data_IF_501894367398
#
_entry.id   IF_501894367398
#
_cell.length_a   1.000
_cell.length_b   1.000
_cell.length_c   1.000
_cell.angle_alpha   90.00
_cell.angle_beta   90.00
_cell.angle_gamma   90.00
#
_symmetry.space_group_name_H-M   'P 1'
#
loop_
_entity.id
_entity.type
_entity.pdbx_description
1 polymer ?
#
# COMPACT_ATOMS: atom_id res chain seq x y z
N UNK A 1 36.94 12.01 27.53
CA UNK A 1 36.60 12.81 26.44
C UNK A 1 35.22 12.89 26.79
N UNK A 2 33.83 11.90 26.82
CA UNK A 2 32.52 11.63 26.66
C UNK A 2 32.30 12.39 27.90
N UNK A 3 32.54 11.94 29.29
CA UNK A 3 32.63 12.43 30.54
C UNK A 3 32.45 14.12 30.48
N UNK A 4 33.78 15.07 29.89
CA UNK A 4 32.97 16.41 29.91
C UNK A 4 32.39 16.72 28.97
N UNK A 5 31.95 16.41 27.69
CA UNK A 5 31.29 16.49 26.53
C UNK A 5 29.45 16.75 27.50
N UNK A 6 29.49 15.33 28.15
CA UNK A 6 28.37 15.35 29.26
C UNK A 6 27.82 16.39 30.05
N UNK A 7 29.11 16.73 30.56
CA UNK A 7 29.17 17.86 31.57
C UNK A 7 28.89 19.46 30.67
N UNK A 8 28.71 19.37 29.92
CA UNK A 8 29.05 20.56 28.93
C UNK A 8 27.86 20.41 28.70
N UNK A 9 26.96 19.41 28.01
CA UNK A 9 25.42 19.43 27.77
C UNK A 9 24.59 19.56 28.89
N UNK A 10 25.16 19.17 29.90
CA UNK A 10 24.00 19.04 31.15
C UNK A 10 24.11 20.42 32.00
N UNK A 11 24.85 21.70 31.32
CA UNK A 11 25.12 22.50 31.98
C UNK A 11 25.35 23.27 33.50
N UNK A 12 25.81 21.94 34.59
CA UNK A 12 25.55 21.88 35.88
C UNK A 12 23.61 21.32 36.68
N UNK A 13 23.34 20.70 35.57
CA UNK A 13 22.06 19.29 35.65
C UNK A 13 23.26 18.06 36.39
N UNK A 14 22.82 17.48 37.00
CA UNK A 14 23.31 16.02 37.37
C UNK A 14 23.47 15.03 36.19
N UNK A 15 24.23 14.70 35.37
CA UNK A 15 23.89 13.65 34.28
C UNK A 15 23.70 12.12 35.17
N UNK A 16 22.59 11.91 34.19
CA UNK A 16 21.45 10.40 34.50
C UNK A 16 22.74 9.34 34.75
N UNK A 17 22.55 8.25 36.02
CA UNK A 17 22.75 6.96 36.13
C UNK A 17 23.33 6.40 34.75
N UNK A 18 24.11 5.88 34.30
CA UNK A 18 23.76 5.12 33.33
C UNK A 18 25.52 4.09 33.29
N UNK A 19 25.00 2.70 32.88
CA UNK A 19 25.85 1.69 33.04
C UNK A 19 27.28 1.92 31.94
N UNK A 20 28.25 1.83 32.80
CA UNK A 20 29.96 2.42 32.11
C UNK A 20 30.79 0.88 32.06
N UNK A 21 29.77 0.67 30.47
CA UNK A 21 30.62 -0.87 30.64
C UNK A 21 30.97 -0.24 28.83
N UNK A 22 32.32 -0.85 28.22
CA UNK A 22 32.77 -0.44 26.84
C UNK A 22 31.92 -0.05 25.75
N UNK A 23 30.51 -1.00 25.75
CA UNK A 23 29.65 -0.55 24.49
C UNK A 23 29.24 0.26 24.86
N UNK A 24 28.18 0.98 26.06
CA UNK A 24 28.00 2.32 26.22
C UNK A 24 28.56 3.48 26.16
N UNK A 25 29.91 3.33 26.50
CA UNK A 25 31.42 4.11 26.49
C UNK A 25 31.74 4.35 24.83
N UNK A 26 31.84 3.35 24.00
CA UNK A 26 31.57 3.45 22.36
C UNK A 26 30.56 4.28 21.75
N UNK A 27 29.25 3.68 22.07
CA UNK A 27 28.25 4.44 21.81
C UNK A 27 28.15 6.16 22.15
N UNK A 28 28.40 6.19 23.34
CA UNK A 28 28.60 7.91 24.05
C UNK A 28 29.86 8.57 22.93
N UNK A 29 30.55 7.71 22.50
CA UNK A 29 32.25 8.57 22.21
C UNK A 29 31.14 8.86 20.19
N UNK A 30 30.71 7.77 19.96
CA UNK A 30 29.91 8.41 18.65
C UNK A 30 29.47 8.98 18.78
N UNK A 31 28.10 9.00 19.30
CA UNK A 31 27.12 10.23 19.53
C UNK A 31 27.79 11.77 20.05
N UNK A 32 28.81 11.59 20.66
CA UNK A 32 29.67 12.73 21.11
C UNK A 32 30.13 13.64 19.82
N UNK A 33 31.59 12.79 19.15
CA UNK A 33 31.56 13.12 17.44
C UNK A 33 30.52 13.88 16.55
N UNK A 34 29.51 12.78 16.44
CA UNK A 34 28.43 13.16 15.69
C UNK A 34 27.84 14.52 15.74
N UNK A 35 27.77 14.82 17.36
CA UNK A 35 27.04 16.20 17.88
C UNK A 35 28.26 16.91 17.69
N UNK A 36 29.31 16.96 17.84
CA UNK A 36 30.76 18.27 18.33
C UNK A 36 30.58 18.89 16.81
N UNK A 37 30.58 17.82 15.39
CA UNK A 37 30.21 17.99 14.04
C UNK A 37 29.44 18.60 13.57
N UNK A 38 28.09 18.21 14.11
CA UNK A 38 26.38 19.30 14.20
C UNK A 38 27.07 20.36 14.25
N UNK A 39 27.28 20.49 15.69
CA UNK A 39 27.25 21.93 16.44
C UNK A 39 27.80 22.64 15.74
N UNK A 40 29.59 22.12 15.07
CA UNK A 40 30.08 23.08 14.24
C UNK A 40 29.32 23.21 13.02
N UNK A 41 28.67 22.63 12.15
CA UNK A 41 27.99 22.98 11.02
C UNK A 41 26.38 24.27 11.43
N UNK A 42 26.53 23.86 12.53
CA UNK A 42 25.30 24.69 12.94
C UNK A 42 25.85 26.36 13.36
N UNK A 43 27.15 26.38 14.23
CA UNK A 43 28.15 27.03 14.49
C UNK A 43 28.40 28.39 13.01
N UNK A 44 28.65 27.06 12.05
CA UNK A 44 29.28 27.96 10.58
C UNK A 44 27.47 28.64 9.74
N UNK A 45 26.69 28.07 9.86
CA UNK A 45 25.34 28.81 9.31
C UNK A 45 24.69 29.59 9.91
N UNK A 46 25.18 29.85 11.53
CA UNK A 46 24.97 31.22 12.34
C UNK A 46 25.69 32.04 11.68
N UNK A 47 27.26 31.93 11.97
CA UNK A 47 27.77 32.81 11.30
C UNK A 47 27.85 33.07 10.11
N UNK A 48 27.11 32.30 9.13
CA UNK A 48 27.12 32.26 7.25
C UNK A 48 25.47 33.70 7.59
N UNK A 49 24.29 33.43 8.40
CA UNK A 49 23.34 33.91 8.39
C UNK A 49 23.84 35.14 9.01
N UNK A 50 24.28 35.49 10.26
CA UNK A 50 25.07 37.01 10.55
C UNK A 50 25.82 37.98 9.48
N UNK A 51 26.87 37.47 8.58
CA UNK A 51 27.44 37.76 7.63
C UNK A 51 26.66 38.20 6.67
N UNK A 52 25.31 37.34 6.65
CA UNK A 52 24.49 37.86 5.34
C UNK A 52 23.64 38.99 5.49
N UNK A 53 23.12 38.76 7.11
CA UNK A 53 22.62 40.30 7.94
C UNK A 53 23.33 41.37 7.31
N UNK A 54 24.09 41.16 8.08
CA UNK A 54 25.09 42.42 7.97
C UNK A 54 25.68 43.28 6.83
N UNK A 55 25.78 42.22 5.45
CA UNK A 55 25.15 42.67 4.65
C UNK A 55 24.83 43.60 3.67
N UNK A 56 23.48 42.58 3.87
CA UNK A 56 21.57 43.50 3.18
C UNK A 56 21.96 44.73 3.95
N UNK A 57 22.07 44.79 5.82
CA UNK A 57 21.77 45.82 5.95
C UNK A 57 22.95 47.31 5.54
N UNK A 58 24.09 46.85 5.39
CA UNK A 58 25.26 47.89 4.80
C UNK A 58 24.17 48.40 3.70
N UNK A 59 24.04 47.46 2.88
CA UNK A 59 23.32 47.37 1.27
C UNK A 59 22.43 48.78 1.48
N UNK A 60 21.51 48.35 2.38
CA UNK A 60 19.89 49.13 2.29
C UNK A 60 20.77 50.87 3.08
N UNK A 61 21.15 50.68 4.13
CA UNK A 61 21.72 52.13 4.48
C UNK A 61 22.63 52.83 3.21
N UNK A 62 23.08 51.95 2.10
CA UNK A 62 23.84 52.82 1.37
C UNK A 62 22.75 53.03 -0.09
N UNK A 63 21.61 52.26 0.02
CA UNK A 63 20.85 52.64 -1.00
C UNK A 63 19.79 53.89 -0.30
N UNK A 64 19.75 53.68 1.29
CA UNK A 64 18.85 55.03 1.84
C UNK A 64 19.69 56.55 1.55
N UNK A 65 20.96 56.30 1.51
CA UNK A 65 21.98 57.65 1.05
C UNK A 65 21.88 57.79 -0.01
N UNK A 66 21.87 57.26 -1.32
CA UNK A 66 21.80 57.14 -2.79
C UNK A 66 20.72 58.04 -2.82
N UNK A 67 18.84 57.56 -2.40
CA UNK A 67 18.01 57.51 -2.92
C UNK A 67 17.64 58.78 -2.27
N UNK A 68 18.38 59.31 -1.06
CA UNK A 68 17.85 60.03 0.25
C UNK A 68 19.10 61.36 -0.70
N UNK A 69 19.94 61.70 -0.60
CA UNK A 69 21.36 62.46 -0.68
C UNK A 69 21.50 62.91 -2.47
N UNK A 70 21.10 62.14 -3.27
CA UNK A 70 21.51 62.38 -4.72
C UNK A 70 20.33 62.68 -5.67
N UNK A 71 18.89 61.57 -5.19
CA UNK A 71 17.54 61.53 -6.16
C UNK A 71 17.03 62.29 -4.99
N UNK A 72 17.19 62.70 -3.77
CA UNK A 72 15.77 63.51 -3.31
C UNK A 72 14.49 62.66 -2.76
N UNK A 73 14.46 61.21 -2.77
CA UNK A 73 13.51 60.21 -2.46
C UNK A 73 13.74 60.56 -0.88
N UNK A 74 12.28 60.75 -0.19
CA UNK A 74 12.58 60.57 1.11
C UNK A 74 11.29 59.45 1.45
N UNK A 75 11.14 59.15 2.89
CA UNK A 75 10.13 58.26 3.28
C UNK A 75 8.71 59.35 3.05
N UNK A 76 7.77 59.33 2.28
CA UNK A 76 7.16 60.36 2.28
C UNK A 76 7.10 61.55 1.06
N UNK A 77 8.13 61.25 0.46
CA UNK A 77 8.15 61.86 -0.72
C UNK A 77 6.95 61.40 -2.39
N UNK A 78 6.89 60.51 -1.94
CA UNK A 78 5.89 59.87 -3.11
C UNK A 78 4.80 59.49 -2.92
N UNK A 79 3.42 59.48 -3.58
CA UNK A 79 2.24 59.17 -3.22
C UNK A 79 1.79 57.84 -2.66
N UNK A 80 0.69 58.38 -1.92
CA UNK A 80 0.20 56.79 -1.08
C UNK A 80 -0.23 55.70 -1.99
N UNK A 81 -0.55 56.27 -3.34
CA UNK A 81 -0.80 55.04 -4.65
C UNK A 81 0.66 54.52 -4.86
N UNK A 82 1.50 55.77 -5.00
CA UNK A 82 2.96 54.66 -5.43
C UNK A 82 3.38 53.64 -4.37
N UNK A 83 3.25 54.10 -3.07
CA UNK A 83 4.00 53.37 -2.05
C UNK A 83 3.12 52.13 -1.97
N UNK A 84 2.00 51.92 -2.38
CA UNK A 84 1.25 50.78 -2.03
C UNK A 84 1.52 50.04 -3.75
N UNK A 85 1.72 50.42 -4.65
CA UNK A 85 2.14 49.91 -5.79
C UNK A 85 4.01 49.48 -5.95
N UNK A 86 4.34 50.01 -4.67
CA UNK A 86 5.75 49.44 -4.54
C UNK A 86 5.94 48.63 -3.39
N UNK A 87 4.96 48.61 -2.62
CA UNK A 87 4.80 47.46 -1.54
C UNK A 87 4.42 46.20 -2.22
N UNK A 88 2.97 46.04 -2.91
CA UNK A 88 2.79 45.36 -4.27
C UNK A 88 3.59 44.76 -4.83
N UNK A 89 4.43 45.20 -5.34
CA UNK A 89 5.41 44.57 -6.41
C UNK A 89 6.85 43.89 -5.23
N UNK A 90 6.57 44.41 -4.29
CA UNK A 90 8.13 43.80 -2.91
C UNK A 90 7.14 42.26 -2.69
N UNK A 91 5.91 42.55 -2.30
CA UNK A 91 5.14 41.52 -1.90
C UNK A 91 4.92 40.48 -2.57
N UNK A 92 4.98 40.93 -3.81
CA UNK A 92 4.40 40.32 -5.01
C UNK A 92 5.94 39.09 -5.26
N UNK A 93 7.08 39.90 -5.48
CA UNK A 93 8.65 39.06 -5.75
C UNK A 93 8.76 38.36 -4.80
N UNK A 94 8.16 38.26 -3.09
CA UNK A 94 8.53 37.73 -2.32
C UNK A 94 7.53 36.40 -2.50
N UNK A 95 7.06 36.70 -2.56
CA UNK A 95 5.65 35.35 -2.97
C UNK A 95 5.54 34.44 -4.30
N UNK A 96 6.41 35.01 -5.15
CA UNK A 96 6.89 34.56 -6.58
C UNK A 96 8.61 34.05 -6.46
N UNK A 97 8.99 34.16 -5.32
CA UNK A 97 10.29 33.87 -4.84
C UNK A 97 11.12 34.19 -5.89
N UNK A 98 11.38 35.65 -6.28
CA UNK A 98 11.86 35.88 -7.39
C UNK A 98 13.50 36.64 -7.08
N UNK A 99 14.61 36.44 -7.77
CA UNK A 99 16.23 37.15 -7.05
C UNK A 99 15.58 38.59 -7.37
N UNK A 100 15.01 39.29 -8.53
CA UNK A 100 15.06 40.25 -8.48
C UNK A 100 13.71 41.10 -8.55
N UNK A 101 13.23 42.66 -8.66
CA UNK A 101 11.86 43.25 -9.42
C UNK A 101 12.38 43.50 -11.41
N UNK A 102 12.92 42.66 -11.55
CA UNK A 102 13.31 42.72 -12.88
C UNK A 102 11.96 42.13 -13.41
N UNK A 103 11.71 42.96 -14.98
CA UNK A 103 10.54 41.88 -15.33
C UNK A 103 11.19 40.57 -15.95
N UNK A 104 12.03 40.35 -16.48
CA UNK A 104 12.29 39.45 -16.58
C UNK A 104 12.53 37.99 -15.75
N UNK A 105 12.81 38.45 -14.35
CA UNK A 105 12.90 37.38 -13.18
C UNK A 105 11.07 36.77 -12.86
N UNK A 106 9.94 37.80 -13.17
CA UNK A 106 8.54 38.09 -12.90
C UNK A 106 8.05 37.02 -14.24
N UNK A 107 8.74 37.41 -15.67
CA UNK A 107 8.39 36.49 -16.62
C UNK A 107 8.41 34.80 -16.48
N UNK A 108 10.05 34.54 -15.77
CA UNK A 108 10.56 33.10 -15.56
C UNK A 108 9.31 32.81 -14.49
N UNK A 109 9.05 33.07 -13.12
CA UNK A 109 8.44 32.66 -12.22
C UNK A 109 7.31 32.73 -12.80
N UNK A 110 6.51 33.50 -13.08
CA UNK A 110 5.16 33.46 -14.12
C UNK A 110 5.02 31.79 -14.84
N UNK A 111 5.88 31.76 -15.82
CA UNK A 111 6.03 30.77 -17.11
C UNK A 111 5.89 29.38 -16.11
N UNK A 112 7.02 29.39 -15.07
CA UNK A 112 7.36 28.25 -14.50
C UNK A 112 5.85 28.14 -13.06
N UNK A 113 5.23 28.31 -12.65
CA UNK A 113 4.30 28.70 -12.25
C UNK A 113 2.89 27.80 -12.96
N UNK A 114 2.97 28.57 -14.32
CA UNK A 114 1.88 28.15 -15.33
C UNK A 114 2.46 26.78 -16.04
N UNK A 115 3.52 26.55 -15.79
CA UNK A 115 3.89 25.34 -16.47
C UNK A 115 4.04 23.96 -15.55
N UNK A 116 3.79 24.31 -14.15
CA UNK A 116 3.63 23.22 -13.01
C UNK A 116 1.96 23.44 -12.89
N UNK A 117 1.08 24.17 -12.99
CA UNK A 117 -0.04 24.52 -13.11
C UNK A 117 -0.85 23.16 -14.08
N UNK A 118 -0.30 23.27 -15.41
CA UNK A 118 -0.68 22.48 -16.27
C UNK A 118 -0.36 21.10 -16.62
N UNK A 119 1.06 20.90 -15.86
CA UNK A 119 1.48 19.64 -15.62
C UNK A 119 0.88 18.65 -14.32
N UNK A 120 0.40 19.71 -13.35
CA UNK A 120 -0.52 19.02 -11.61
C UNK A 120 -1.78 19.26 -12.76
N UNK A 121 -2.50 19.99 -13.41
CA UNK A 121 -3.93 19.44 -13.82
C UNK A 121 -3.65 18.32 -15.43
N UNK A 122 -3.00 18.29 -15.34
CA UNK A 122 -2.67 17.00 -16.29
C UNK A 122 -2.55 15.25 -15.92
N UNK A 123 -1.56 15.28 -14.48
CA UNK A 123 -1.44 14.04 -14.04
C UNK A 123 -3.26 14.42 -13.59
N UNK A 124 -3.55 14.97 -12.56
CA UNK A 124 -4.74 14.62 -11.99
C UNK A 124 -5.42 14.30 -12.92
N UNK A 125 -5.99 14.69 -14.40
CA UNK A 125 -6.58 14.42 -15.60
C UNK A 125 -6.63 13.25 -15.77
N UNK A 126 -5.42 12.67 -15.65
CA UNK A 126 -4.94 10.89 -15.88
C UNK A 126 -5.06 10.06 -14.36
N UNK A 127 -5.09 10.25 -13.31
CA UNK A 127 -5.19 9.66 -11.95
C UNK A 127 -6.74 9.41 -11.93
N UNK A 128 -7.68 10.50 -12.71
CA UNK A 128 -9.13 10.34 -12.76
C UNK A 128 -9.67 9.27 -13.80
N UNK A 129 -8.67 9.53 -14.89
CA UNK A 129 -9.21 8.44 -15.65
C UNK A 129 -9.07 6.96 -15.22
N UNK A 130 -8.11 6.87 -14.60
CA UNK A 130 -7.17 5.88 -14.06
C UNK A 130 -8.49 5.34 -13.03
N UNK A 131 -8.70 6.66 -12.20
CA UNK A 131 -9.86 6.21 -10.97
C UNK A 131 -11.44 5.09 -11.47
N UNK A 132 -11.70 5.61 -12.55
CA UNK A 132 -12.72 5.51 -13.30
C UNK A 132 -12.54 4.27 -14.19
N UNK A 133 -11.45 3.75 -14.64
CA UNK A 133 -11.10 2.50 -14.81
C UNK A 133 -10.96 1.57 -13.82
N UNK A 134 -10.33 1.70 -13.07
CA UNK A 134 -10.28 0.45 -11.97
C UNK A 134 -11.95 0.53 -11.22
N UNK A 135 -12.58 1.37 -11.26
CA UNK A 135 -13.90 1.28 -10.52
C UNK A 135 -14.93 0.21 -11.55
N UNK A 136 -14.40 0.40 -12.74
CA UNK A 136 -15.19 -0.14 -13.55
C UNK A 136 -14.53 -1.30 -13.60
N UNK A 137 -13.47 -2.37 -13.52
CA UNK A 137 -12.97 -3.39 -13.29
C UNK A 137 -13.38 -3.75 -11.92
N UNK A 138 -13.22 -3.43 -10.41
CA UNK A 138 -13.97 -3.40 -9.44
C UNK A 138 -15.10 -3.91 -9.86
N UNK A 139 -16.38 -3.13 -10.07
CA UNK A 139 -17.72 -3.38 -10.25
C UNK A 139 -18.22 -4.92 -11.04
N UNK A 140 -16.96 -5.06 -12.10
CA UNK A 140 -17.19 -6.12 -12.82
C UNK A 140 -16.66 -7.63 -12.05
N UNK A 141 -15.70 -7.19 -11.66
CA UNK A 141 -14.94 -8.55 -10.59
C UNK A 141 -15.83 -9.03 -9.39
N UNK A 142 -16.51 -7.54 -8.74
CA UNK A 142 -17.66 -7.86 -7.34
C UNK A 142 -18.53 -8.64 -7.93
N UNK A 143 -19.57 -8.52 -9.43
CA UNK A 143 -20.48 -8.99 -10.14
C UNK A 143 -20.03 -10.80 -10.36
N UNK A 144 -19.05 -11.41 -10.81
CA UNK A 144 -18.27 -12.40 -11.08
C UNK A 144 -18.22 -13.06 -9.58
N UNK A 145 -17.74 -12.41 -8.54
CA UNK A 145 -17.69 -13.19 -7.09
C UNK A 145 -19.35 -13.56 -6.73
N UNK A 146 -20.15 -12.40 -6.63
CA UNK A 146 -21.68 -12.86 -6.51
C UNK A 146 -21.93 -14.57 -7.00
N UNK A 147 -21.87 -13.98 -8.73
CA UNK A 147 -22.07 -15.45 -9.48
C UNK A 147 -21.49 -16.51 -9.10
N UNK A 148 -20.25 -16.84 -8.86
CA UNK A 148 -19.35 -17.90 -8.07
C UNK A 148 -20.22 -17.82 -7.23
N UNK A 149 -19.93 -17.27 -5.98
CA UNK A 149 -21.31 -17.34 -4.81
C UNK A 149 -21.83 -18.50 -4.97
N UNK A 150 -23.01 -17.29 -5.61
CA UNK A 150 -24.38 -18.41 -5.99
C UNK A 150 -24.21 -19.85 -6.95
N UNK A 151 -23.57 -19.57 -7.61
CA UNK A 151 -22.64 -21.29 -8.10
C UNK A 151 -22.58 -22.62 -7.93
N UNK A 152 -21.73 -21.61 -6.48
CA UNK A 152 -20.84 -22.89 -5.38
C UNK A 152 -21.72 -23.27 -4.36
N UNK A 153 -23.04 -22.36 -4.15
CA UNK A 153 -24.26 -22.88 -3.50
C UNK A 153 -24.91 -24.25 -3.98
N UNK A 154 -25.23 -23.89 -5.43
CA UNK A 154 -26.30 -24.43 -5.91
C UNK A 154 -25.36 -25.82 -6.13
N UNK A 155 -24.33 -25.95 -6.54
CA UNK A 155 -23.53 -27.27 -6.45
C UNK A 155 -23.46 -27.98 -5.83
N UNK A 156 -23.32 -27.44 -4.29
CA UNK A 156 -23.11 -28.12 -3.01
C UNK A 156 -24.69 -28.78 -2.75
N UNK A 157 -26.16 -28.11 -2.79
CA UNK A 157 -27.11 -28.43 -2.99
C UNK A 157 -27.31 -30.00 -4.01
N UNK A 158 -26.73 -29.73 -5.57
CA UNK A 158 -26.80 -30.81 -6.07
C UNK A 158 -25.77 -31.73 -6.19
N UNK A 159 -25.16 -31.83 -5.06
CA UNK A 159 -24.10 -32.75 -4.82
C UNK A 159 -24.64 -33.88 -3.80
N UNK A 160 -25.53 -32.86 -3.01
CA UNK A 160 -26.00 -33.39 -1.62
C UNK A 160 -26.74 -34.43 -2.03
N UNK A 161 -28.01 -33.73 -3.09
CA UNK A 161 -28.61 -34.75 -3.72
C UNK A 161 -28.61 -35.82 -4.92
N UNK A 162 -26.75 -35.91 -5.28
CA UNK A 162 -26.22 -36.94 -6.24
C UNK A 162 -25.81 -37.96 -4.56
N UNK A 163 -25.43 -37.26 -3.89
CA UNK A 163 -24.75 -38.47 -2.69
C UNK A 163 -25.99 -39.31 -2.05
N UNK A 164 -27.68 -38.98 -1.56
CA UNK A 164 -28.29 -39.05 -1.59
C UNK A 164 -28.75 -40.45 -2.35
N UNK A 165 -29.19 -39.69 -3.59
CA UNK A 165 -28.97 -40.95 -4.47
C UNK A 165 -28.31 -41.89 -4.97
N UNK A 166 -26.71 -41.67 -5.10
CA UNK A 166 -25.35 -42.66 -4.63
C UNK A 166 -25.72 -44.02 -3.50
N UNK A 167 -26.44 -43.75 -2.50
CA UNK A 167 -26.08 -44.11 -1.14
C UNK A 167 -27.36 -44.77 -1.33
N UNK A 168 -28.65 -44.75 -1.45
CA UNK A 168 -29.64 -45.06 -2.03
C UNK A 168 -29.48 -46.45 -3.25
N UNK A 169 -28.92 -46.17 -4.20
CA UNK A 169 -28.36 -47.35 -5.01
C UNK A 169 -27.54 -48.26 -4.47
N UNK A 170 -26.48 -47.67 -3.77
CA UNK A 170 -25.39 -49.01 -3.17
C UNK A 170 -26.11 -49.55 -2.26
N UNK A 171 -27.26 -49.14 -1.43
CA UNK A 171 -28.24 -50.16 -0.46
C UNK A 171 -29.19 -50.68 -1.04
N UNK A 172 -29.27 -50.26 -2.22
CA UNK A 172 -30.45 -51.38 -3.23
C UNK A 172 -29.45 -52.51 -3.99
N UNK A 173 -28.43 -52.04 -4.15
CA UNK A 173 -27.14 -53.24 -4.84
C UNK A 173 -26.84 -54.49 -3.86
N UNK A 174 -26.86 -53.66 -2.66
CA UNK A 174 -26.26 -54.92 -1.33
C UNK A 174 -27.56 -55.90 -1.29
N UNK A 175 -28.67 -54.75 -0.77
CA UNK A 175 -29.76 -55.78 -0.93
C UNK A 175 -30.35 -56.90 -2.23
N UNK A 176 -29.62 -56.62 -3.31
CA UNK A 176 -29.70 -57.41 -4.11
C UNK A 176 -28.95 -58.87 -4.34
N UNK A 177 -27.97 -58.19 -4.22
CA UNK A 177 -26.44 -59.28 -3.94
C UNK A 177 -27.10 -60.16 -3.04
N UNK A 178 -27.30 -59.92 -1.53
CA UNK A 178 -27.77 -60.40 -0.22
C UNK A 178 -29.10 -61.38 -1.20
N UNK A 179 -29.83 -61.26 -1.64
CA UNK A 179 -30.96 -62.19 -2.27
C UNK A 179 -30.73 -62.85 -3.27
N UNK A 180 -29.48 -62.37 -4.02
CA UNK A 180 -28.69 -63.27 -5.17
C UNK A 180 -28.46 -64.48 -4.39
N UNK A 181 -27.64 -64.06 -3.58
CA UNK A 181 -27.29 -65.61 -2.24
C UNK A 181 -28.00 -66.38 -1.71
N UNK A 182 -28.92 -65.53 -1.37
CA UNK A 182 -30.00 -66.52 -0.49
C UNK A 182 -31.05 -67.08 -1.69
N UNK A 183 -31.32 -66.68 -3.10
CA UNK A 183 -31.54 -67.77 -3.90
C UNK A 183 -31.26 -68.79 -4.41
N UNK A 184 -29.17 -68.47 -4.49
CA UNK A 184 -28.34 -69.84 -5.26
C UNK A 184 -28.67 -70.63 -4.25
N UNK A 185 -28.73 -69.91 -2.52
CA UNK A 185 -28.45 -71.28 -1.36
C UNK A 185 -30.05 -72.21 -1.85
N UNK A 186 -31.20 -71.32 -1.75
CA UNK A 186 -32.68 -72.30 -2.12
C UNK A 186 -32.74 -72.80 -3.80
N UNK A 187 -32.07 -72.63 -4.33
CA UNK A 187 -31.76 -73.77 -5.81
C UNK A 187 -31.00 -74.75 -4.89
N UNK A 188 -29.93 -74.41 -4.34
CA UNK A 188 -28.89 -75.62 -4.26
C UNK A 188 -29.87 -76.63 -3.20
N UNK A 189 -30.54 -76.12 -2.44
CA UNK A 189 -30.89 -77.02 -1.47
C UNK A 189 -32.43 -77.80 -2.18
N UNK A 190 -33.33 -77.13 -2.76
CA UNK A 190 -33.77 -77.56 -3.70
C UNK A 190 -33.79 -79.02 -4.66
N UNK A 191 -32.43 -78.31 -5.51
CA UNK A 191 -31.89 -79.23 -6.50
C UNK A 191 -31.09 -80.74 -5.36
N UNK A 192 -30.91 -80.51 -4.03
CA UNK A 192 -30.44 -81.44 -3.34
C UNK A 192 -31.36 -82.57 -2.97
N UNK A 193 -33.02 -81.52 -2.68
CA UNK A 193 -34.01 -82.72 -2.17
C UNK A 193 -34.43 -83.25 -3.24
N UNK A 194 -34.05 -82.98 -4.76
CA UNK A 194 -34.71 -83.58 -6.04
C UNK A 194 -34.05 -84.74 -6.12
N UNK A 195 -32.86 -84.47 -6.17
CA UNK A 195 -31.78 -85.54 -6.02
C UNK A 195 -32.08 -86.75 -5.12
N UNK A 196 -31.94 -86.32 -3.95
CA UNK A 196 -33.09 -87.41 -2.43
C UNK A 196 -34.15 -88.00 -3.09
N UNK A 197 -35.03 -87.57 -3.69
CA UNK A 197 -36.33 -88.11 -4.31
C UNK A 197 -36.20 -89.15 -5.75
N UNK A 198 -34.93 -89.02 -6.09
CA UNK A 198 -34.84 -89.49 -7.02
C UNK A 198 -34.65 -89.47 -8.38
N UNK A 199 -34.36 -88.32 -8.62
CA UNK A 199 -34.46 -87.30 -10.10
C UNK A 199 -33.04 -87.76 -10.73
N UNK A 200 -32.96 -88.14 -12.04
CA UNK A 200 -32.02 -88.45 -12.59
C UNK A 200 -31.62 -87.43 -13.08
N UNK A 201 -29.77 -87.24 -12.90
CA UNK A 201 -29.48 -86.22 -13.19
C UNK A 201 -29.06 -86.05 -14.96
N UNK A 202 -29.53 -86.28 -15.25
CA UNK A 202 -29.35 -86.80 -17.23
C UNK A 202 -30.82 -85.65 -17.29
N UNK A 203 -31.34 -85.50 -16.62
CA UNK A 203 -32.62 -84.27 -17.07
C UNK A 203 -32.52 -83.17 -16.86
N UNK A 204 -31.24 -82.75 -16.04
CA UNK A 204 -31.26 -81.24 -15.55
C UNK A 204 -30.77 -80.48 -16.51
N UNK A 205 -31.56 -79.13 -16.43
CA UNK A 205 -31.33 -78.34 -17.86
C UNK A 205 -30.05 -77.79 -17.78
N UNK A 206 -29.34 -77.89 -16.54
CA UNK A 206 -27.55 -78.10 -17.26
C UNK A 206 -26.95 -79.18 -18.43
N UNK A 207 -27.22 -80.00 -18.08
CA UNK A 207 -27.29 -81.02 -18.73
C UNK A 207 -27.85 -81.73 -19.91
N UNK A 208 -29.10 -80.94 -20.65
CA UNK A 208 -29.72 -81.02 -21.58
C UNK A 208 -29.05 -80.00 -21.89
N UNK A 209 -28.64 -78.72 -21.73
CA UNK A 209 -27.83 -77.61 -22.50
C UNK A 209 -26.50 -78.22 -22.96
N UNK A 210 -25.31 -78.69 -21.80
CA UNK A 210 -24.46 -79.44 -22.31
C UNK A 210 -24.19 -80.50 -23.46
N UNK A 211 -25.98 -80.70 -23.57
CA UNK A 211 -25.79 -82.16 -24.41
C UNK A 211 -26.76 -81.25 -26.15
N UNK A 212 -27.01 -80.57 -25.89
CA UNK A 212 -27.70 -79.76 -26.93
C UNK A 212 -26.21 -78.98 -27.57
N UNK A 213 -25.59 -78.26 -27.33
CA UNK A 213 -24.27 -77.48 -27.49
C UNK A 213 -23.21 -79.02 -27.74
#
# INVERSE_FOLDING_TARGET
>A
QVTLWLKKLFEGAPIPEYEVNERTVDILHEVMECNEERDKDVMLLIEDMKERASKCEAEAEYWQDVLGEILGFFEGSLSEEATEDLTDLVESAIELDVEDTSLTSFYRALNDMTSELYETKSKNEEMERKLKTLRKKLTSALMVEKQLEEDIEKLKKSQEAEEAKAEARSKTLKFLENKSVDLKIRIRDAEDQLIARGLDQSLTHEALVKSSE
#
